data_IF_270135039053
#
_entry.id   IF_270135039053
#
_cell.length_a   1.000
_cell.length_b   1.000
_cell.length_c   1.000
_cell.angle_alpha   90.00
_cell.angle_beta   90.00
_cell.angle_gamma   90.00
#
_symmetry.space_group_name_H-M   'P 1'
#
loop_
_entity.id
_entity.type
_entity.pdbx_description
1 polymer ?
#
# COMPACT_ATOMS: atom_id res chain seq x y z
N UNK A 1 4.03 26.09 -5.42
CA UNK A 1 4.68 25.58 -6.55
C UNK A 1 3.69 23.61 -7.47
N UNK A 2 4.71 23.44 -7.95
CA UNK A 2 3.60 21.87 -8.87
C UNK A 2 3.83 21.21 -7.61
N UNK A 3 2.39 20.70 -7.52
CA UNK A 3 2.56 19.60 -6.79
C UNK A 3 2.19 17.78 -7.71
N UNK A 4 2.94 16.64 -7.36
CA UNK A 4 2.90 16.03 -7.82
C UNK A 4 1.21 14.93 -7.45
N UNK A 5 0.93 14.94 -8.96
CA UNK A 5 -0.35 14.22 -8.99
C UNK A 5 -0.45 12.55 -8.67
N UNK A 6 -0.87 12.11 -8.12
CA UNK A 6 -1.21 11.27 -7.14
C UNK A 6 -1.11 9.68 -8.35
N UNK A 7 -0.84 8.50 -8.33
CA UNK A 7 -1.07 7.10 -8.96
C UNK A 7 -2.16 7.03 -8.87
N UNK A 8 -3.24 6.92 -9.69
CA UNK A 8 -4.28 6.41 -9.68
C UNK A 8 -4.86 5.17 -9.82
N UNK A 9 -5.05 3.91 -8.98
CA UNK A 9 -4.99 3.06 -10.17
C UNK A 9 -6.80 2.19 -9.75
N UNK A 10 -7.14 1.84 -10.55
CA UNK A 10 -8.41 1.43 -11.43
C UNK A 10 -8.29 0.19 -11.37
N UNK A 11 -9.69 -0.48 -10.88
CA UNK A 11 -9.88 -1.99 -11.22
C UNK A 11 -11.14 -2.20 -11.08
N UNK A 12 -11.73 -2.81 -12.26
CA UNK A 12 -12.89 -3.45 -12.09
C UNK A 12 -13.21 -4.46 -11.33
N UNK A 13 -14.59 -3.83 -10.67
CA UNK A 13 -14.65 -4.53 -9.46
C UNK A 13 -14.90 -6.69 -9.89
N UNK A 14 -15.26 -6.77 -11.28
CA UNK A 14 -15.25 -8.39 -11.54
C UNK A 14 -13.74 -8.08 -12.32
N UNK A 15 -13.34 -9.49 -11.94
CA UNK A 15 -12.00 -9.66 -11.92
C UNK A 15 -11.66 -10.52 -13.56
N UNK A 16 -12.73 -11.02 -14.10
CA UNK A 16 -12.83 -12.09 -15.25
C UNK A 16 -13.99 -11.55 -15.65
N UNK A 17 -13.55 -11.82 -17.48
CA UNK A 17 -14.35 -11.20 -18.22
C UNK A 17 -15.19 -12.74 -18.88
N UNK A 18 -16.37 -12.60 -18.59
CA UNK A 18 -17.27 -14.18 -18.55
C UNK A 18 -17.08 -14.94 -20.18
N UNK A 19 -17.08 -14.14 -20.98
CA UNK A 19 -16.80 -14.73 -22.39
C UNK A 19 -15.54 -15.01 -23.06
N UNK A 20 -14.27 -14.76 -21.58
CA UNK A 20 -13.04 -14.80 -21.89
C UNK A 20 -12.59 -16.20 -21.21
N UNK A 21 -12.97 -16.93 -20.89
CA UNK A 21 -13.12 -18.13 -19.87
C UNK A 21 -13.43 -18.97 -20.94
N UNK A 22 -12.45 -19.93 -20.69
CA UNK A 22 -12.39 -21.16 -21.76
C UNK A 22 -12.64 -22.84 -20.71
N UNK A 23 -13.02 -23.95 -21.34
CA UNK A 23 -13.32 -24.83 -20.69
C UNK A 23 -12.26 -25.22 -19.37
N UNK A 24 -11.46 -25.05 -19.90
CA UNK A 24 -9.91 -25.49 -18.83
C UNK A 24 -10.08 -24.56 -17.73
N UNK A 25 -10.38 -23.46 -17.84
CA UNK A 25 -10.15 -21.93 -17.00
C UNK A 25 -11.26 -22.70 -15.53
N UNK A 26 -12.63 -23.62 -16.45
CA UNK A 26 -13.82 -23.62 -15.90
C UNK A 26 -13.58 -25.12 -14.95
N UNK A 27 -12.85 -26.09 -15.80
CA UNK A 27 -12.52 -26.84 -14.72
C UNK A 27 -11.84 -26.57 -13.52
N UNK A 28 -10.40 -25.94 -13.81
CA UNK A 28 -9.76 -25.73 -12.77
C UNK A 28 -10.49 -24.81 -11.21
N UNK A 29 -11.07 -23.63 -12.07
CA UNK A 29 -11.32 -22.40 -11.20
C UNK A 29 -13.19 -22.43 -11.18
N UNK A 30 -13.84 -22.98 -11.87
CA UNK A 30 -15.17 -22.74 -11.90
C UNK A 30 -15.79 -23.13 -10.34
N UNK A 31 -15.29 -24.16 -9.72
CA UNK A 31 -16.26 -24.50 -8.31
C UNK A 31 -15.87 -22.81 -7.22
N UNK A 32 -14.55 -22.82 -7.81
CA UNK A 32 -14.04 -21.92 -6.73
C UNK A 32 -14.69 -20.36 -6.86
N UNK A 33 -14.82 -20.42 -8.25
CA UNK A 33 -15.42 -18.92 -8.74
C UNK A 33 -17.12 -19.04 -8.39
N UNK A 34 -17.44 -19.69 -7.91
CA UNK A 34 -18.91 -20.14 -7.72
C UNK A 34 -19.96 -20.77 -8.85
N UNK A 35 -19.06 -20.57 -10.16
CA UNK A 35 -19.88 -21.04 -11.42
C UNK A 35 -20.47 -21.86 -11.62
N UNK A 36 -19.42 -23.46 -11.08
CA UNK A 36 -19.91 -24.43 -10.88
C UNK A 36 -20.23 -25.39 -9.72
N UNK A 37 -20.76 -26.31 -9.71
CA UNK A 37 -20.65 -27.47 -8.70
C UNK A 37 -19.59 -28.57 -8.90
N UNK A 38 -19.49 -28.91 -7.72
CA UNK A 38 -18.23 -30.50 -7.82
C UNK A 38 -18.56 -31.03 -9.16
N UNK A 39 -19.61 -31.09 -9.67
CA UNK A 39 -20.27 -32.14 -10.79
C UNK A 39 -19.97 -30.99 -12.01
N UNK A 40 -19.46 -30.36 -11.72
CA UNK A 40 -19.52 -29.48 -13.40
C UNK A 40 -20.57 -28.58 -14.01
N UNK A 41 -21.47 -28.67 -13.07
CA UNK A 41 -22.94 -28.39 -13.32
C UNK A 41 -23.36 -26.63 -13.21
N UNK A 42 -23.63 -25.56 -13.99
CA UNK A 42 -24.17 -24.26 -13.52
C UNK A 42 -24.65 -24.25 -12.62
N UNK A 43 -24.43 -23.70 -11.56
CA UNK A 43 -24.63 -23.02 -10.30
C UNK A 43 -25.55 -21.56 -10.85
N UNK A 44 -26.84 -21.28 -10.37
CA UNK A 44 -27.49 -20.49 -10.59
C UNK A 44 -27.74 -19.86 -12.41
N UNK A 45 -28.18 -21.14 -12.96
CA UNK A 45 -28.12 -20.64 -14.71
C UNK A 45 -29.14 -19.35 -15.14
N UNK A 46 -30.13 -18.93 -13.90
CA UNK A 46 -30.81 -17.84 -14.32
C UNK A 46 -30.38 -16.62 -13.98
N UNK A 47 -28.68 -16.54 -13.64
CA UNK A 47 -27.90 -15.63 -13.89
C UNK A 47 -27.17 -15.15 -14.70
N UNK A 48 -27.04 -16.41 -15.89
CA UNK A 48 -26.03 -16.37 -16.94
C UNK A 48 -27.13 -15.91 -18.75
N UNK A 49 -26.49 -15.44 -19.31
CA UNK A 49 -27.45 -15.43 -20.74
C UNK A 49 -27.50 -17.19 -21.25
N UNK A 50 -28.49 -17.41 -22.20
CA UNK A 50 -28.40 -18.46 -22.44
C UNK A 50 -27.27 -18.66 -23.33
N UNK A 51 -26.55 -17.87 -23.90
CA UNK A 51 -25.21 -18.58 -25.08
C UNK A 51 -24.12 -19.69 -24.09
N UNK A 52 -23.80 -18.52 -23.09
CA UNK A 52 -23.42 -19.18 -22.14
C UNK A 52 -23.80 -20.50 -21.70
N UNK A 53 -25.04 -20.20 -20.79
CA UNK A 53 -25.40 -21.21 -20.32
C UNK A 53 -25.41 -22.67 -21.28
N UNK A 54 -26.05 -22.43 -22.65
CA UNK A 54 -26.02 -23.47 -23.68
C UNK A 54 -24.56 -24.29 -24.09
N UNK A 55 -23.31 -23.10 -24.25
CA UNK A 55 -22.05 -23.18 -23.78
C UNK A 55 -21.64 -24.58 -23.08
N UNK A 56 -21.72 -24.03 -21.71
CA UNK A 56 -21.43 -24.57 -20.50
C UNK A 56 -21.58 -26.05 -20.51
N UNK A 57 -23.15 -26.52 -21.20
CA UNK A 57 -23.88 -27.60 -20.69
C UNK A 57 -23.28 -28.56 -22.38
N UNK A 58 -22.65 -28.04 -23.30
CA UNK A 58 -22.02 -28.53 -24.39
C UNK A 58 -20.44 -28.92 -23.95
N UNK A 59 -19.71 -28.78 -23.18
CA UNK A 59 -18.73 -28.94 -22.85
C UNK A 59 -18.96 -30.70 -22.40
N UNK A 60 -17.60 -31.42 -23.05
CA UNK A 60 -17.92 -32.64 -22.95
C UNK A 60 -16.24 -32.73 -21.90
N UNK A 61 -17.02 -32.63 -19.88
CA UNK A 61 -15.42 -32.66 -19.10
C UNK A 61 -14.68 -33.68 -18.97
N UNK A 62 -15.26 -35.33 -19.11
CA UNK A 62 -14.13 -35.92 -19.34
C UNK A 62 -13.54 -36.05 -20.70
N UNK A 63 -13.69 -35.35 -21.35
CA UNK A 63 -12.70 -35.24 -22.75
C UNK A 63 -11.51 -34.31 -21.95
N UNK A 64 -12.25 -33.21 -21.87
CA UNK A 64 -11.25 -32.00 -21.10
C UNK A 64 -10.49 -32.30 -19.95
N UNK A 65 -11.39 -33.02 -18.92
CA UNK A 65 -10.02 -33.61 -18.06
C UNK A 65 -8.49 -34.49 -18.54
N UNK A 66 -9.20 -35.45 -19.80
CA UNK A 66 -8.04 -35.89 -19.93
C UNK A 66 -7.28 -35.82 -21.01
N UNK A 67 -7.43 -34.23 -21.52
CA UNK A 67 -6.55 -33.30 -22.15
C UNK A 67 -5.95 -32.79 -21.53
N UNK A 68 -6.42 -32.06 -20.21
CA UNK A 68 -6.01 -31.07 -19.69
C UNK A 68 -4.02 -31.55 -18.54
N UNK A 69 -4.03 -33.05 -19.01
CA UNK A 69 -2.37 -33.30 -18.19
C UNK A 69 -1.54 -32.51 -19.44
N UNK A 70 -1.96 -32.75 -20.85
CA UNK A 70 -1.23 -31.89 -21.64
C UNK A 70 -0.81 -30.68 -21.73
N UNK A 71 -2.25 -29.63 -20.97
CA UNK A 71 -1.81 -27.91 -21.68
C UNK A 71 -1.09 -27.93 -20.18
N UNK A 72 -0.55 -26.78 -20.30
CA UNK A 72 0.46 -26.37 -19.12
C UNK A 72 -0.74 -25.11 -19.05
N UNK A 73 -1.53 -24.90 -18.14
CA UNK A 73 -2.20 -23.98 -17.90
C UNK A 73 -1.93 -23.08 -16.45
N UNK A 74 -1.62 -21.92 -17.44
CA UNK A 74 -0.93 -20.88 -15.32
C UNK A 74 -2.33 -19.72 -15.49
N UNK A 75 -2.49 -19.83 -13.87
CA UNK A 75 -2.92 -18.50 -13.35
C UNK A 75 -2.72 -17.28 -14.08
N UNK A 76 -1.70 -16.91 -14.45
CA UNK A 76 -0.76 -15.74 -14.99
C UNK A 76 -1.61 -15.71 -16.57
N UNK A 77 -1.62 -16.61 -17.25
CA UNK A 77 -2.31 -16.26 -18.64
C UNK A 77 -3.68 -16.21 -18.60
N UNK A 78 -4.80 -17.29 -17.44
CA UNK A 78 -6.25 -16.83 -17.64
C UNK A 78 -5.76 -15.17 -16.86
N UNK A 79 -5.72 -14.39 -16.14
CA UNK A 79 -5.50 -13.15 -15.37
C UNK A 79 -4.87 -12.49 -16.41
N UNK A 80 -4.02 -12.72 -17.81
CA UNK A 80 -4.12 -11.90 -18.64
C UNK A 80 -4.84 -12.01 -19.72
N UNK A 81 -5.30 -13.24 -20.45
CA UNK A 81 -6.47 -13.20 -21.50
C UNK A 81 -8.03 -12.75 -20.94
N UNK A 82 -8.40 -13.59 -19.96
CA UNK A 82 -9.95 -13.33 -19.24
C UNK A 82 -10.05 -11.88 -18.15
N UNK A 83 -8.68 -11.38 -17.93
CA UNK A 83 -8.63 -10.22 -17.03
C UNK A 83 -9.62 -8.70 -18.24
N UNK A 84 -10.52 -7.88 -17.58
CA UNK A 84 -10.79 -6.40 -18.66
C UNK A 84 -9.63 -5.99 -19.23
N UNK A 85 -9.50 -5.53 -20.11
CA UNK A 85 -8.31 -4.57 -21.11
C UNK A 85 -8.98 -3.07 -20.81
N UNK A 86 -7.71 -2.63 -20.99
CA UNK A 86 -8.27 -0.93 -20.82
C UNK A 86 -8.71 -0.32 -21.88
N UNK A 87 -8.64 -0.77 -22.85
CA UNK A 87 -8.98 -0.61 -24.21
C UNK A 87 -10.94 -0.77 -24.51
N UNK A 88 -10.83 -1.53 -23.62
CA UNK A 88 -12.67 -2.03 -23.40
C UNK A 88 -13.34 -1.19 -22.75
N UNK A 89 -12.64 -0.77 -21.67
CA UNK A 89 -13.25 -0.37 -20.41
C UNK A 89 -12.97 1.32 -20.76
N UNK A 90 -11.97 1.64 -21.32
CA UNK A 90 -11.55 3.47 -21.21
C UNK A 90 -12.14 4.16 -22.45
N UNK A 91 -13.62 4.47 -22.88
CA UNK A 91 -14.45 5.03 -23.43
C UNK A 91 -13.60 6.65 -23.88
N UNK A 92 -13.39 7.07 -23.20
CA UNK A 92 -12.96 8.75 -23.35
C UNK A 92 -11.69 8.95 -22.25
N UNK A 93 -10.76 9.95 -22.18
CA UNK A 93 -9.75 10.13 -21.11
C UNK A 93 -9.45 11.87 -21.48
N UNK A 94 -9.50 12.50 -20.58
CA UNK A 94 -8.44 13.79 -20.13
C UNK A 94 -7.71 14.56 -18.91
N UNK A 95 -6.49 14.37 -19.50
CA UNK A 95 -5.62 14.79 -18.56
C UNK A 95 -5.91 16.79 -18.62
N UNK A 96 -5.91 17.56 -17.52
CA UNK A 96 -5.93 18.83 -17.68
C UNK A 96 -6.45 19.54 -18.87
N UNK A 97 -7.38 18.99 -19.61
CA UNK A 97 -8.34 18.91 -20.91
C UNK A 97 -7.43 18.88 -21.85
N UNK A 98 -6.65 18.04 -22.40
CA UNK A 98 -5.69 17.32 -22.94
C UNK A 98 -6.01 16.01 -23.29
N UNK A 99 -6.28 15.60 -24.73
CA UNK A 99 -6.70 14.29 -24.30
C UNK A 99 -5.61 13.30 -24.19
N UNK A 100 -5.70 12.18 -23.38
CA UNK A 100 -5.28 10.98 -23.19
C UNK A 100 -5.11 9.62 -23.73
N UNK A 101 -4.43 8.54 -23.43
CA UNK A 101 -5.20 7.50 -24.09
C UNK A 101 -4.78 6.70 -23.10
N UNK A 102 -4.94 5.41 -23.75
CA UNK A 102 -4.84 3.49 -22.77
C UNK A 102 -3.32 3.37 -22.67
N UNK A 103 -2.51 4.41 -23.45
CA UNK A 103 -0.70 4.32 -23.66
C UNK A 103 -0.45 5.19 -21.86
N UNK A 104 -1.28 5.87 -21.94
CA UNK A 104 -0.89 6.59 -20.20
C UNK A 104 -1.44 5.71 -19.54
N UNK A 105 -2.04 4.60 -19.43
CA UNK A 105 -1.84 3.56 -18.16
C UNK A 105 -1.16 2.59 -18.28
N UNK A 106 -0.84 2.38 -17.06
CA UNK A 106 0.37 1.10 -17.07
C UNK A 106 -0.64 -0.05 -16.22
N UNK A 107 -0.32 -1.25 -16.75
CA UNK A 107 -0.88 -2.20 -15.45
C UNK A 107 -0.58 -3.09 -15.02
N UNK A 108 -1.25 -3.51 -13.73
CA UNK A 108 -0.68 -3.98 -12.71
C UNK A 108 -1.80 -5.01 -12.21
N UNK A 109 -1.60 -6.48 -11.76
CA UNK A 109 -1.90 -6.95 -11.63
C UNK A 109 -2.56 -6.98 -9.67
N UNK A 110 -3.75 -7.31 -9.43
CA UNK A 110 -3.84 -6.77 -7.68
C UNK A 110 -5.27 -8.32 -7.44
N UNK A 111 -5.26 -8.11 -6.08
CA UNK A 111 -6.55 -9.45 -5.77
C UNK A 111 -7.95 -9.17 -6.57
N UNK A 112 -8.08 -7.76 -7.09
CA UNK A 112 -9.21 -7.49 -8.36
C UNK A 112 -8.71 -7.85 -9.72
N UNK A 113 -7.77 -8.65 -10.16
CA UNK A 113 -7.17 -9.11 -11.12
C UNK A 113 -6.24 -8.07 -11.94
N UNK A 114 -6.91 -7.53 -12.94
CA UNK A 114 -6.07 -6.83 -14.01
C UNK A 114 -6.54 -5.06 -13.87
N UNK A 115 -5.42 -4.69 -13.47
CA UNK A 115 -6.08 -3.02 -13.11
C UNK A 115 -5.52 -1.70 -13.93
N UNK A 116 -5.47 -0.55 -13.60
CA UNK A 116 -4.81 -0.27 -14.84
C UNK A 116 -4.39 1.17 -13.56
N UNK A 117 -3.07 1.78 -13.86
CA UNK A 117 -2.58 3.11 -12.98
C UNK A 117 -2.09 3.96 -14.00
N UNK A 118 -3.09 5.41 -13.81
CA UNK A 118 -2.69 6.46 -14.78
C UNK A 118 -1.23 6.76 -13.74
N UNK A 119 -0.24 7.63 -13.88
CA UNK A 119 0.57 8.25 -13.84
C UNK A 119 1.61 7.32 -12.58
N UNK A 120 1.59 6.05 -12.93
CA UNK A 120 2.41 5.09 -12.24
C UNK A 120 3.88 5.76 -11.48
N UNK A 121 4.54 6.10 -12.95
CA UNK A 121 6.17 7.27 -12.91
C UNK A 121 7.05 5.91 -13.49
N UNK A 122 6.42 4.97 -13.80
CA UNK A 122 7.26 3.83 -14.30
C UNK A 122 7.59 4.32 -15.75
N UNK A 123 6.87 4.65 -16.36
CA UNK A 123 7.15 4.81 -17.53
C UNK A 123 8.43 6.17 -17.71
N UNK A 124 8.72 6.65 -16.62
CA UNK A 124 9.82 7.94 -16.15
C UNK A 124 8.62 9.48 -16.49
N UNK A 125 7.77 9.43 -16.17
CA UNK A 125 6.68 10.67 -16.57
C UNK A 125 5.80 10.53 -15.66
N UNK A 126 6.43 11.91 -14.07
CA UNK A 126 5.23 12.05 -13.10
C UNK A 126 4.51 13.21 -13.31
N UNK A 127 3.44 12.88 -13.74
CA UNK A 127 2.40 14.49 -13.69
C UNK A 127 2.07 15.12 -12.74
N UNK A 128 2.37 16.44 -12.85
CA UNK A 128 1.91 17.41 -11.67
C UNK A 128 1.29 18.26 -11.89
N UNK A 129 0.40 18.47 -11.10
CA UNK A 129 -1.05 19.93 -10.90
C UNK A 129 0.18 21.04 -10.87
N UNK A 130 -0.46 22.44 -11.15
CA UNK A 130 -0.17 23.61 -11.22
C UNK A 130 -1.40 24.57 -10.28
N UNK A 131 -2.97 23.73 -10.42
CA UNK A 131 -3.66 24.41 -10.19
C UNK A 131 -4.95 23.67 -9.64
N UNK A 132 -5.70 23.57 -8.54
CA UNK A 132 -6.70 22.83 -8.49
C UNK A 132 -8.07 22.89 -9.13
N UNK A 133 -9.15 22.47 -8.75
CA UNK A 133 -10.63 22.17 -9.37
C UNK A 133 -10.25 21.44 -10.85
N UNK A 134 -11.46 20.95 -11.46
CA UNK A 134 -11.60 19.53 -12.08
C UNK A 134 -11.24 19.68 -13.26
N UNK A 135 -10.96 20.92 -13.66
CA UNK A 135 -10.15 21.34 -15.13
C UNK A 135 -8.80 21.34 -15.26
N UNK A 136 -7.96 20.78 -14.41
CA UNK A 136 -6.89 20.92 -13.95
C UNK A 136 -6.19 19.02 -13.54
N UNK A 137 -7.61 18.77 -13.38
CA UNK A 137 -7.71 16.75 -13.02
C UNK A 137 -7.77 16.13 -14.32
N UNK A 138 -7.51 14.92 -13.82
CA UNK A 138 -7.93 13.69 -14.64
C UNK A 138 -9.58 13.60 -15.01
N UNK A 139 -9.56 12.97 -16.42
CA UNK A 139 -11.47 13.21 -16.33
C UNK A 139 -11.22 11.68 -17.50
N UNK A 140 -12.32 10.62 -16.59
CA UNK A 140 -12.37 9.19 -17.19
C UNK A 140 -13.94 9.07 -17.70
N UNK A 141 -14.18 8.51 -19.06
CA UNK A 141 -15.42 7.72 -18.90
C UNK A 141 -15.23 6.63 -19.27
N UNK A 142 -15.70 5.60 -18.15
CA UNK A 142 -15.38 4.01 -18.16
C UNK A 142 -16.67 3.37 -18.39
N UNK A 143 -16.52 2.15 -19.22
CA UNK A 143 -17.54 1.26 -19.36
C UNK A 143 -17.25 -0.16 -18.55
N UNK A 144 -18.32 -0.25 -17.64
CA UNK A 144 -18.08 -1.67 -16.60
C UNK A 144 -18.17 -3.11 -17.24
N UNK A 145 -18.27 -3.10 -18.70
CA UNK A 145 -18.71 -4.08 -19.18
C UNK A 145 -19.72 -5.18 -18.17
N UNK A 146 -20.65 -4.59 -17.67
CA UNK A 146 -21.48 -5.65 -16.73
C UNK A 146 -21.89 -6.88 -17.70
N UNK A 147 -22.09 -7.10 -18.62
CA UNK A 147 -22.33 -8.36 -19.52
C UNK A 147 -21.50 -9.39 -19.26
N UNK A 148 -20.53 -8.91 -18.79
CA UNK A 148 -19.43 -9.77 -18.94
C UNK A 148 -18.87 -9.97 -17.26
N UNK A 149 -19.76 -9.78 -16.46
CA UNK A 149 -19.62 -9.93 -14.88
C UNK A 149 -19.73 -11.56 -14.79
N UNK A 150 -19.19 -12.32 -13.84
CA UNK A 150 -19.80 -13.52 -13.18
C UNK A 150 -20.62 -13.52 -12.27
N UNK A 151 -21.94 -13.75 -12.14
CA UNK A 151 -22.79 -13.54 -11.65
C UNK A 151 -22.93 -14.84 -10.02
N UNK A 152 -22.06 -14.64 -8.95
CA UNK A 152 -22.77 -15.62 -8.04
C UNK A 152 -22.56 -14.42 -6.57
N UNK A 153 -23.41 -15.25 -5.36
CA UNK A 153 -23.52 -14.58 -5.03
C UNK A 153 -22.85 -13.99 -3.69
N UNK A 154 -21.32 -13.42 -3.93
CA UNK A 154 -20.20 -12.66 -3.49
C UNK A 154 -20.04 -11.67 -4.12
N UNK A 155 -20.18 -11.93 -5.73
CA UNK A 155 -20.20 -10.58 -6.91
C UNK A 155 -21.29 -10.12 -6.83
N UNK A 156 -21.47 -9.09 -5.77
CA UNK A 156 -23.38 -8.55 -6.07
C UNK A 156 -22.54 -7.19 -6.17
N UNK A 157 -21.48 -6.52 -6.48
CA UNK A 157 -21.37 -4.75 -6.57
C UNK A 157 -20.63 -4.57 -8.53
N UNK A 158 -21.01 -3.67 -8.31
CA UNK A 158 -21.02 -3.04 -9.80
C UNK A 158 -19.96 -1.88 -10.35
N UNK A 159 -18.99 -1.83 -10.93
CA UNK A 159 -18.57 -0.64 -10.82
C UNK A 159 -16.82 -0.70 -10.97
N UNK A 160 -16.48 0.15 -10.11
CA UNK A 160 -14.64 0.21 -10.13
C UNK A 160 -14.32 0.47 -9.09
N UNK A 161 -13.51 -0.20 -8.18
CA UNK A 161 -12.61 0.72 -7.26
C UNK A 161 -11.49 1.19 -7.93
N UNK A 162 -10.93 2.42 -6.62
CA UNK A 162 -10.38 3.76 -6.69
C UNK A 162 -9.29 3.55 -6.28
N UNK A 163 -8.37 3.84 -5.94
CA UNK A 163 -7.14 4.26 -5.16
C UNK A 163 -6.54 5.40 -5.91
N UNK A 164 -6.12 6.39 -4.81
CA UNK A 164 -5.32 7.71 -5.04
C UNK A 164 -3.84 7.40 -3.91
N UNK A 165 -2.82 6.94 -4.25
CA UNK A 165 -1.75 7.14 -3.59
C UNK A 165 -0.18 7.06 -4.29
N UNK A 166 0.63 7.14 -3.82
CA UNK A 166 1.90 8.13 -4.39
C UNK A 166 2.98 7.26 -5.52
N UNK A 167 3.25 7.29 -5.86
CA UNK A 167 4.02 6.59 -7.45
C UNK A 167 5.08 5.33 -6.93
N UNK A 168 5.40 5.95 -5.21
CA UNK A 168 6.45 5.13 -5.12
C UNK A 168 5.94 3.83 -3.87
N UNK A 169 4.52 3.83 -4.12
CA UNK A 169 3.82 2.66 -2.98
C UNK A 169 3.17 1.79 -4.05
N UNK A 170 3.27 0.42 -3.50
CA UNK A 170 2.24 -0.59 -4.25
C UNK A 170 0.62 -0.20 -4.02
N UNK A 171 0.12 -0.68 -4.87
CA UNK A 171 -1.91 -0.54 -4.47
C UNK A 171 -2.17 -1.60 -3.60
N UNK A 172 -3.07 -1.28 -2.82
CA UNK A 172 -3.43 -1.98 -1.77
C UNK A 172 -4.83 -2.16 -1.66
N UNK A 173 -5.32 -2.04 -3.29
CA UNK A 173 -6.83 -1.83 -3.56
C UNK A 173 -7.83 -2.38 -2.84
N UNK A 174 -7.80 -3.90 -2.16
CA UNK A 174 -8.69 -3.98 -1.82
C UNK A 174 -9.01 -3.63 -0.32
N UNK A 175 -8.50 -3.19 0.79
CA UNK A 175 -8.43 -2.36 1.87
C UNK A 175 -8.55 -0.95 1.75
N UNK A 176 -7.61 -0.59 1.12
CA UNK A 176 -8.05 0.98 0.77
C UNK A 176 -8.63 1.70 -0.38
N UNK A 177 -9.05 0.74 -1.64
CA UNK A 177 -9.89 1.41 -2.70
C UNK A 177 -11.56 1.56 -2.26
N UNK A 178 -11.85 3.01 -2.57
CA UNK A 178 -13.13 3.38 -2.27
C UNK A 178 -13.64 3.49 -4.45
N UNK A 179 -15.12 2.75 -3.17
CA UNK A 179 -16.18 1.79 -5.00
C UNK A 179 -17.01 2.97 -5.57
N UNK A 180 -17.34 3.40 -7.34
CA UNK A 180 -17.83 4.12 -7.69
C UNK A 180 -18.50 3.27 -8.28
N UNK A 181 -19.70 3.66 -8.61
CA UNK A 181 -20.93 2.46 -9.76
C UNK A 181 -21.40 3.56 -11.10
N UNK A 182 -22.27 2.80 -11.44
CA UNK A 182 -22.47 3.38 -12.91
C UNK A 182 -23.46 4.09 -13.06
N UNK A 183 -24.07 4.93 -14.19
CA UNK A 183 -25.17 6.13 -14.15
C UNK A 183 -24.88 7.08 -13.81
N UNK A 184 -23.59 7.34 -12.96
CA UNK A 184 -22.98 8.69 -12.19
C UNK A 184 -22.29 9.45 -13.24
N UNK A 185 -22.19 11.02 -12.62
CA UNK A 185 -20.82 11.47 -12.72
C UNK A 185 -20.01 11.90 -11.45
N UNK A 186 -19.10 11.27 -11.19
CA UNK A 186 -18.17 11.36 -9.64
C UNK A 186 -17.57 12.75 -9.86
N UNK A 187 -17.40 13.33 -8.76
CA UNK A 187 -16.21 14.35 -8.76
C UNK A 187 -15.24 14.37 -7.34
N UNK A 188 -14.42 13.73 -7.68
CA UNK A 188 -13.32 13.33 -6.24
C UNK A 188 -12.09 14.59 -5.87
N UNK A 189 -12.63 14.79 -5.04
CA UNK A 189 -11.75 16.00 -4.94
C UNK A 189 -10.71 15.60 -3.56
N UNK A 190 -9.45 15.32 -4.22
CA UNK A 190 -8.12 15.06 -3.42
C UNK A 190 -7.78 16.37 -2.59
N UNK A 191 -7.10 16.16 -1.52
CA UNK A 191 -5.99 16.56 -0.74
C UNK A 191 -4.99 15.81 -0.37
N UNK A 192 -3.54 16.50 -0.63
CA UNK A 192 -2.56 15.60 0.21
C UNK A 192 -2.41 16.12 1.65
N UNK A 193 -2.44 14.81 2.29
CA UNK A 193 -2.08 14.80 4.04
C UNK A 193 -0.62 14.53 4.15
N UNK A 194 0.75 14.84 4.64
CA UNK A 194 1.76 14.58 4.94
C UNK A 194 1.41 14.18 6.28
N UNK A 195 2.48 13.11 6.94
CA UNK A 195 2.17 13.08 8.63
C UNK A 195 3.78 12.82 8.45
N UNK A 196 4.63 13.32 9.46
CA UNK A 196 6.07 13.05 10.16
C UNK A 196 5.53 12.68 11.31
N UNK A 197 5.93 11.30 11.64
CA UNK A 197 5.49 10.57 13.26
C UNK A 197 7.14 10.94 13.83
N UNK A 198 7.35 10.80 15.44
CA UNK A 198 8.30 10.29 15.80
C UNK A 198 9.09 8.95 15.47
N UNK A 199 10.17 8.36 15.83
CA UNK A 199 10.64 7.03 16.29
C UNK A 199 10.84 6.99 17.52
N UNK A 200 10.89 5.91 18.16
CA UNK A 200 11.63 5.49 19.49
C UNK A 200 12.82 6.74 19.59
N UNK A 201 12.43 6.79 21.15
CA UNK A 201 11.47 6.59 22.23
C UNK A 201 10.33 7.60 22.23
N UNK A 202 10.01 8.42 21.27
CA UNK A 202 9.23 9.40 21.02
C UNK A 202 7.57 8.58 20.75
N UNK A 203 7.81 8.27 19.58
CA UNK A 203 6.94 7.30 19.39
C UNK A 203 7.25 6.12 18.70
N UNK A 204 6.55 5.92 17.08
CA UNK A 204 7.11 4.14 16.94
C UNK A 204 7.14 3.98 15.67
N UNK A 205 7.14 5.11 14.64
CA UNK A 205 7.82 4.57 13.42
C UNK A 205 9.16 4.23 13.32
N UNK A 206 9.31 4.19 11.97
CA UNK A 206 10.34 3.52 11.19
C UNK A 206 11.09 4.29 10.19
N UNK A 207 12.55 4.71 10.61
CA UNK A 207 13.41 5.11 9.12
C UNK A 207 14.01 4.32 8.20
N UNK A 208 14.19 3.36 8.31
CA UNK A 208 15.21 2.99 7.46
C UNK A 208 15.05 1.16 7.14
N UNK A 209 13.66 0.65 7.28
CA UNK A 209 13.20 -0.58 7.03
C UNK A 209 13.84 -0.47 5.41
N UNK A 210 14.54 -1.28 4.89
CA UNK A 210 14.95 -1.80 3.89
C UNK A 210 14.02 -3.42 3.06
N UNK A 211 13.13 -3.12 1.96
CA UNK A 211 12.45 -4.12 1.83
C UNK A 211 13.31 -5.22 0.61
N UNK A 212 12.95 -6.35 0.09
CA UNK A 212 13.79 -6.93 -0.43
C UNK A 212 13.58 -6.57 -2.37
N UNK A 213 12.12 -6.88 -2.21
CA UNK A 213 11.44 -5.92 -3.29
C UNK A 213 10.64 -4.99 -3.72
N UNK A 214 10.79 -3.84 -2.76
CA UNK A 214 10.45 -2.13 -3.14
C UNK A 214 11.94 -1.56 -2.62
N UNK A 215 12.11 -0.58 -3.33
CA UNK A 215 13.13 0.33 -3.22
C UNK A 215 12.60 1.01 -1.95
N UNK A 216 10.88 1.31 -1.59
CA UNK A 216 10.69 2.31 -0.73
C UNK A 216 9.94 1.29 0.30
N UNK A 217 10.40 1.87 1.84
CA UNK A 217 9.07 1.09 2.53
C UNK A 217 7.67 2.30 2.86
N UNK A 218 7.00 1.26 2.77
CA UNK A 218 5.66 1.86 2.81
C UNK A 218 4.78 0.36 3.44
N UNK A 219 3.71 0.81 4.17
CA UNK A 219 2.93 -0.57 4.69
C UNK A 219 2.47 -0.99 3.56
N UNK A 220 1.85 -0.50 2.32
CA UNK A 220 1.58 -1.84 1.34
C UNK A 220 2.57 -2.38 1.00
N UNK A 221 3.70 -2.38 1.21
CA UNK A 221 4.89 -2.52 0.54
C UNK A 221 5.32 -3.57 1.35
N UNK A 222 5.01 -3.21 2.61
CA UNK A 222 6.02 -4.13 4.09
C UNK A 222 4.77 -5.58 3.38
N UNK A 223 3.57 -5.19 3.77
CA UNK A 223 2.55 -6.20 3.81
C UNK A 223 2.33 -7.56 2.59
N UNK A 224 2.79 -6.76 1.47
CA UNK A 224 2.38 -7.58 -0.03
C UNK A 224 3.66 -8.70 0.46
N UNK A 225 5.11 -8.05 0.66
CA UNK A 225 6.21 -8.85 0.76
C UNK A 225 6.23 -9.72 1.90
N UNK A 226 5.66 -9.66 3.03
CA UNK A 226 5.69 -10.41 4.08
C UNK A 226 4.57 -11.55 3.94
N UNK A 227 3.78 -11.15 3.32
CA UNK A 227 2.11 -12.11 2.80
C UNK A 227 3.13 -13.14 1.49
N UNK A 228 3.70 -12.57 0.72
CA UNK A 228 4.58 -13.30 -0.37
C UNK A 228 5.61 -14.13 0.20
N UNK A 229 6.98 -13.78 0.97
CA UNK A 229 7.46 -14.58 1.45
C UNK A 229 7.12 -15.55 2.25
N UNK A 230 5.87 -15.73 2.87
CA UNK A 230 5.18 -16.78 4.09
C UNK A 230 4.38 -18.17 2.50
N UNK A 231 4.21 -17.07 1.91
CA UNK A 231 3.18 -18.30 0.47
C UNK A 231 4.38 -18.96 0.13
N UNK A 232 5.71 -17.92 0.05
CA UNK A 232 6.82 -18.64 -0.74
C UNK A 232 7.06 -19.94 -0.33
N UNK A 233 7.31 -19.33 1.50
CA UNK A 233 8.04 -20.69 2.25
C UNK A 233 7.21 -22.17 2.17
N UNK A 234 5.60 -21.70 2.37
CA UNK A 234 4.84 -22.52 2.27
C UNK A 234 4.55 -23.48 1.17
N UNK A 235 4.21 -22.75 0.36
CA UNK A 235 3.64 -22.92 -0.95
C UNK A 235 4.28 -23.41 -2.36
N UNK A 236 5.62 -22.76 -2.13
CA UNK A 236 6.95 -22.93 -3.20
C UNK A 236 6.34 -21.84 -4.49
N UNK A 237 5.54 -21.28 -4.30
CA UNK A 237 4.78 -20.82 -5.79
C UNK A 237 4.46 -19.08 -5.10
N UNK A 238 4.10 -17.86 -6.08
CA UNK A 238 3.49 -16.79 -5.46
C UNK A 238 2.23 -16.52 -6.43
N UNK A 239 1.13 -15.35 -5.65
CA UNK A 239 -0.03 -15.05 -6.25
C UNK A 239 0.46 -14.02 -7.43
N UNK A 240 -0.26 -13.90 -8.41
CA UNK A 240 0.07 -13.30 -9.84
C UNK A 240 0.11 -11.76 -9.11
N UNK A 241 -0.76 -11.13 -8.13
CA UNK A 241 -0.55 -9.60 -7.84
C UNK A 241 0.82 -9.43 -7.52
N UNK A 242 1.60 -10.64 -7.22
CA UNK A 242 3.01 -10.17 -6.27
C UNK A 242 4.07 -9.87 -7.42
N UNK A 243 4.40 -8.62 -7.49
CA UNK A 243 5.62 -7.69 -8.13
C UNK A 243 6.95 -8.32 -8.49
N UNK A 244 7.39 -8.45 -9.79
CA UNK A 244 8.96 -8.95 -9.47
C UNK A 244 9.26 -9.94 -9.83
N UNK A 245 9.91 -10.22 -11.19
CA UNK A 245 9.89 -11.29 -11.64
C UNK A 245 11.64 -12.08 -10.83
N UNK A 246 10.85 -12.90 -10.03
CA UNK A 246 12.20 -13.32 -8.72
C UNK A 246 12.17 -14.38 -9.23
N UNK A 247 11.98 -15.27 -10.65
CA UNK A 247 12.41 -16.64 -10.84
C UNK A 247 11.46 -17.70 -10.20
N UNK A 248 10.52 -17.24 -9.58
CA UNK A 248 9.69 -18.11 -8.91
C UNK A 248 8.11 -17.99 -9.39
N UNK A 249 7.46 -19.57 -10.25
CA UNK A 249 6.58 -19.46 -10.49
C UNK A 249 5.35 -19.14 -9.87
N UNK A 250 4.22 -18.62 -10.32
CA UNK A 250 2.77 -18.53 -10.44
C UNK A 250 2.49 -19.92 -9.51
N UNK A 251 1.29 -19.77 -8.64
CA UNK A 251 0.82 -20.80 -7.80
C UNK A 251 -0.20 -21.38 -8.95
N UNK A 252 -0.68 -22.76 -9.30
CA UNK A 252 -2.01 -23.54 -10.17
C UNK A 252 -3.03 -23.10 -9.30
N UNK A 253 -4.27 -23.28 -9.54
CA UNK A 253 -5.27 -23.08 -9.52
C UNK A 253 -5.61 -23.80 -8.29
N UNK A 254 -4.89 -25.46 -7.97
CA UNK A 254 -5.19 -25.93 -6.97
C UNK A 254 -4.26 -25.75 -5.76
N UNK A 255 -3.41 -25.27 -5.91
CA UNK A 255 -2.23 -24.61 -4.95
C UNK A 255 -2.39 -23.75 -4.01
N UNK A 256 -3.36 -22.81 -4.85
CA UNK A 256 -3.69 -21.44 -4.61
C UNK A 256 -4.96 -21.88 -3.94
N UNK A 257 -5.82 -22.44 -4.04
CA UNK A 257 -7.50 -22.89 -2.90
C UNK A 257 -6.12 -23.79 -1.96
N UNK A 258 -6.07 -24.82 -1.81
CA UNK A 258 -6.07 -25.76 -1.05
C UNK A 258 -4.30 -25.59 -0.13
N UNK A 259 -3.81 -24.51 -0.80
CA UNK A 259 -2.54 -23.77 0.06
C UNK A 259 -2.48 -22.66 0.26
N UNK A 260 -2.37 -21.62 -0.94
CA UNK A 260 -2.32 -20.13 -0.86
C UNK A 260 -3.11 -19.79 0.27
N UNK A 261 -4.43 -19.69 -0.26
CA UNK A 261 -5.83 -18.85 0.60
C UNK A 261 -6.04 -18.88 1.67
N UNK A 262 -5.98 -20.36 2.58
CA UNK A 262 -5.59 -20.70 4.13
C UNK A 262 -4.72 -20.37 4.52
N UNK A 263 -3.19 -20.24 3.59
CA UNK A 263 -2.26 -19.47 4.19
C UNK A 263 -2.78 -18.08 4.08
N UNK A 264 -2.87 -17.12 3.75
CA UNK A 264 -3.32 -16.00 4.01
C UNK A 264 -4.46 -15.28 4.40
N UNK A 265 -5.21 -16.51 4.83
CA UNK A 265 -6.35 -16.45 6.11
C UNK A 265 -5.48 -16.71 7.61
N UNK A 266 -4.66 -17.49 7.46
CA UNK A 266 -4.14 -17.85 9.18
C UNK A 266 -2.80 -16.54 9.22
N UNK A 267 -2.47 -16.09 8.08
CA UNK A 267 -1.53 -15.02 8.31
C UNK A 267 -2.63 -13.81 9.02
N UNK A 268 -3.53 -13.22 8.29
CA UNK A 268 -4.65 -12.85 9.05
C UNK A 268 -5.07 -12.79 10.13
N UNK A 269 -5.50 -13.77 10.40
CA UNK A 269 -6.33 -14.24 11.75
C UNK A 269 -4.92 -14.11 12.66
N UNK A 270 -3.83 -14.22 12.90
CA UNK A 270 -2.36 -14.22 13.78
C UNK A 270 -2.00 -12.83 13.82
N UNK A 271 -2.37 -12.06 12.91
CA UNK A 271 -1.46 -10.51 12.60
C UNK A 271 0.12 -11.12 12.65
N UNK A 272 0.54 -11.74 11.71
CA UNK A 272 1.87 -12.05 11.80
C UNK A 272 2.98 -11.13 11.13
N UNK A 273 1.95 -10.52 9.81
CA UNK A 273 2.56 -9.47 9.51
C UNK A 273 2.46 -8.12 9.78
N UNK A 274 3.38 -7.72 11.05
CA UNK A 274 3.47 -6.52 11.63
C UNK A 274 4.50 -5.65 10.96
N UNK A 275 3.59 -4.37 10.35
CA UNK A 275 4.20 -3.53 9.84
C UNK A 275 4.40 -2.30 10.28
N UNK A 276 5.22 -1.81 10.62
CA UNK A 276 5.35 -0.46 11.65
C UNK A 276 5.58 0.63 10.26
N UNK A 277 4.81 2.09 10.80
CA UNK A 277 4.19 2.86 9.96
C UNK A 277 5.65 3.64 9.99
N UNK A 278 5.89 4.32 8.43
CA UNK A 278 7.13 4.92 7.97
C UNK A 278 7.23 6.13 9.04
N UNK A 279 8.24 6.88 9.54
CA UNK A 279 8.25 8.61 10.03
C UNK A 279 7.75 9.34 9.28
N UNK A 280 7.78 9.23 7.62
CA UNK A 280 7.10 10.15 7.05
C UNK A 280 6.16 9.43 5.82
N UNK A 281 5.19 9.99 5.87
CA UNK A 281 3.59 9.49 5.53
C UNK A 281 2.95 10.46 4.53
N UNK A 282 3.15 10.07 3.07
CA UNK A 282 1.99 10.85 2.38
C UNK A 282 1.13 10.32 1.88
N UNK A 283 -0.42 10.79 2.43
CA UNK A 283 -1.84 10.33 1.81
C UNK A 283 -2.28 11.14 0.94
N UNK A 284 -3.41 10.82 0.40
CA UNK A 284 -4.39 11.21 -0.40
C UNK A 284 -5.88 11.59 0.44
N UNK A 285 -5.93 12.28 1.39
CA UNK A 285 -7.87 12.17 1.16
C UNK A 285 -8.44 12.70 0.27
N UNK A 286 -9.66 12.14 0.25
CA UNK A 286 -10.32 12.18 -1.27
C UNK A 286 -12.07 12.50 -0.23
N UNK A 287 -12.58 13.36 -0.92
CA UNK A 287 -14.24 13.69 -0.70
C UNK A 287 -14.85 13.60 -2.09
N UNK A 288 -15.58 12.92 -1.92
CA UNK A 288 -16.81 12.14 -3.42
C UNK A 288 -18.22 13.09 -3.22
N UNK A 289 -18.37 13.63 -4.55
CA UNK A 289 -20.06 13.73 -4.53
C UNK A 289 -19.96 13.33 -5.90
N UNK A 290 -21.19 13.33 -6.24
CA UNK A 290 -21.70 12.45 -7.71
C UNK A 290 -23.00 13.07 -7.92
N UNK A 291 -23.56 12.88 -9.28
CA UNK A 291 -24.37 13.45 -10.11
C UNK A 291 -24.84 12.50 -11.16
N UNK A 292 -26.24 12.31 -11.08
CA UNK A 292 -26.95 11.48 -12.31
C UNK A 292 -26.87 11.81 -13.44
N UNK A 293 -26.03 10.76 -14.29
CA UNK A 293 -25.67 11.29 -15.29
C UNK A 293 -27.17 11.48 -16.39
N UNK A 294 -27.29 12.84 -17.33
CA UNK A 294 -28.22 12.58 -17.77
C UNK A 294 -28.28 12.15 -19.20
N UNK A 295 -29.51 11.38 -19.90
CA UNK A 295 -29.47 10.75 -20.49
C UNK A 295 -28.74 11.77 -22.70
N UNK A 296 -29.12 12.72 -22.24
CA UNK A 296 -28.13 13.53 -23.29
C UNK A 296 -26.77 13.72 -23.41
N UNK A 297 -26.05 12.97 -22.07
CA UNK A 297 -24.50 13.07 -22.36
C UNK A 297 -24.20 11.73 -22.78
N UNK A 298 -25.21 10.49 -23.05
CA UNK A 298 -25.15 9.83 -23.79
C UNK A 298 -24.63 10.08 -25.16
N UNK A 299 -25.77 10.58 -25.63
CA UNK A 299 -25.31 11.02 -27.46
C UNK A 299 -23.88 11.76 -27.31
N UNK A 300 -23.43 12.18 -26.72
CA UNK A 300 -22.16 12.93 -26.60
C UNK A 300 -21.02 11.65 -26.67
N UNK A 301 -21.24 10.79 -25.19
CA UNK A 301 -19.99 9.66 -25.44
C UNK A 301 -20.07 8.80 -26.46
N UNK A 302 -21.56 9.00 -27.19
CA UNK A 302 -21.39 7.59 -28.35
C UNK A 302 -20.59 8.45 -29.88
N UNK A 303 -20.61 9.60 -29.84
CA UNK A 303 -19.95 10.23 -31.03
C UNK A 303 -18.13 10.48 -30.63
N UNK A 304 -17.37 10.16 -29.73
CA UNK A 304 -16.33 10.26 -29.27
C UNK A 304 -15.93 8.28 -29.29
N UNK A 305 -16.84 7.38 -29.29
CA UNK A 305 -16.55 6.31 -29.71
C UNK A 305 -16.35 5.44 -30.47
N UNK A 306 -14.31 5.86 -30.72
CA UNK A 306 -14.29 5.24 -32.01
C UNK A 306 -13.70 4.01 -31.84
N UNK A 307 -14.34 3.10 -32.92
CA UNK A 307 -13.83 1.62 -33.80
C UNK A 307 -13.27 0.78 -32.63
N UNK A 308 -14.31 0.26 -32.77
CA UNK A 308 -13.94 -1.07 -32.86
C UNK A 308 -15.15 -2.11 -32.14
N UNK A 309 -16.64 -1.75 -31.63
CA UNK A 309 -17.75 -1.94 -30.82
C UNK A 309 -18.56 -1.99 -31.78
N UNK A 310 -19.19 -3.60 -32.14
CA UNK A 310 -20.42 -3.37 -32.99
C UNK A 310 -21.75 -2.91 -32.09
N UNK A 311 -21.85 -2.10 -32.73
CA UNK A 311 -22.74 -0.35 -32.45
C UNK A 311 -24.55 -1.11 -32.65
N UNK A 312 -24.99 -2.13 -32.15
CA UNK A 312 -26.11 -2.45 -32.35
C UNK A 312 -26.69 -2.63 -31.02
N UNK A 313 -26.16 -3.09 -30.02
CA UNK A 313 -26.60 -3.01 -28.81
C UNK A 313 -26.44 -1.95 -27.43
N UNK A 314 -25.13 -0.90 -28.01
CA UNK A 314 -24.87 -0.15 -27.38
C UNK A 314 -26.36 1.30 -27.48
N UNK A 315 -26.90 1.01 -27.83
CA UNK A 315 -28.18 2.29 -28.44
C UNK A 315 -29.36 2.06 -27.48
N UNK A 316 -29.08 0.99 -26.34
CA UNK A 316 -30.39 1.44 -25.47
C UNK A 316 -29.55 2.32 -23.94
N UNK A 317 -30.77 3.41 -23.80
CA UNK A 317 -30.44 4.25 -22.91
C UNK A 317 -29.92 3.37 -21.66
N UNK A 318 -30.89 1.68 -21.23
CA UNK A 318 -30.56 1.22 -20.15
C UNK A 318 -28.82 0.34 -20.51
N UNK A 319 -28.49 0.08 -21.31
CA UNK A 319 -27.20 -0.16 -21.43
C UNK A 319 -26.24 0.49 -20.54
N UNK A 320 -26.32 2.12 -20.72
CA UNK A 320 -25.31 3.19 -21.06
C UNK A 320 -25.59 3.19 -19.29
N UNK A 321 -26.84 3.84 -18.66
CA UNK A 321 -26.82 3.81 -17.27
C UNK A 321 -26.22 2.72 -16.51
N UNK A 322 -26.25 1.39 -16.54
CA UNK A 322 -25.75 0.28 -16.22
C UNK A 322 -24.50 -0.26 -16.10
N UNK A 323 -23.91 0.62 -17.51
CA UNK A 323 -22.56 0.42 -17.94
C UNK A 323 -21.54 1.30 -17.42
N UNK A 324 -22.28 2.65 -17.96
CA UNK A 324 -21.23 4.00 -17.99
C UNK A 324 -20.63 4.96 -16.69
N UNK A 325 -19.56 5.22 -16.35
CA UNK A 325 -19.86 6.32 -15.40
C UNK A 325 -18.88 7.21 -15.93
N UNK A 326 -19.08 8.26 -15.26
CA UNK A 326 -18.10 9.12 -15.11
C UNK A 326 -16.98 9.71 -14.00
N UNK A 327 -15.46 9.58 -14.13
CA UNK A 327 -14.64 9.83 -12.87
C UNK A 327 -13.99 11.05 -13.02
N UNK A 328 -14.19 12.18 -12.46
CA UNK A 328 -13.22 13.57 -12.15
C UNK A 328 -12.10 13.45 -11.11
N UNK A 329 -11.28 13.10 -10.99
CA UNK A 329 -10.20 13.20 -10.09
C UNK A 329 -8.90 14.64 -10.25
N UNK A 330 -9.42 15.27 -9.07
CA UNK A 330 -8.70 17.08 -9.20
C UNK A 330 -8.22 17.00 -7.96
N UNK A 331 -7.26 17.84 -7.59
CA UNK A 331 -7.14 18.44 -6.23
C UNK A 331 -8.00 20.01 -5.60
N UNK A 332 -8.76 19.71 -4.39
CA UNK A 332 -9.55 20.95 -4.25
C UNK A 332 -9.22 21.95 -4.40
N UNK A 333 -7.93 22.13 -3.52
CA UNK A 333 -6.58 22.95 -3.68
C UNK A 333 -5.44 22.75 -3.37
N UNK A 334 -4.58 23.33 -3.64
CA UNK A 334 -2.80 23.11 -3.66
C UNK A 334 -2.43 23.30 -2.52
N UNK A 335 -2.93 22.81 -1.57
CA UNK A 335 -2.50 23.15 -0.27
C UNK A 335 -2.02 21.50 0.75
N UNK A 336 -0.85 22.05 1.42
CA UNK A 336 -0.46 20.34 2.19
C UNK A 336 -1.12 20.44 3.29
N UNK A 337 -1.76 19.73 3.86
CA UNK A 337 -2.16 19.57 5.60
C UNK A 337 -1.11 18.32 6.09
N UNK A 338 0.27 19.47 6.75
CA UNK A 338 1.21 18.79 7.86
C UNK A 338 1.04 18.45 9.02
N UNK A 339 0.71 16.94 9.44
CA UNK A 339 0.12 16.60 10.77
C UNK A 339 1.99 16.42 11.49
N UNK A 340 2.77 16.95 12.26
CA UNK A 340 3.98 16.52 12.21
C UNK A 340 3.83 16.46 13.86
N UNK A 341 4.48 15.82 14.82
CA UNK A 341 5.05 14.91 15.70
C UNK A 341 5.77 15.59 16.33
N UNK A 342 6.03 16.68 17.60
CA UNK A 342 6.55 16.96 18.04
C UNK A 342 7.17 16.59 19.60
N UNK A 343 7.94 16.97 19.81
CA UNK A 343 8.93 16.24 21.28
C UNK A 343 8.54 17.37 22.35
N UNK A 344 6.93 17.14 23.03
CA UNK A 344 6.48 18.00 23.83
C UNK A 344 7.50 18.98 24.78
N UNK A 345 8.50 17.82 25.41
CA UNK A 345 9.31 18.28 26.63
C UNK A 345 10.99 18.05 25.96
N UNK A 346 11.88 18.95 25.12
CA UNK A 346 12.77 18.50 25.29
C UNK A 346 13.58 18.94 26.29
N UNK A 347 14.60 18.06 25.98
CA UNK A 347 15.58 18.11 27.47
C UNK A 347 16.28 19.92 27.82
N UNK A 348 16.41 20.27 26.58
CA UNK A 348 16.92 21.85 27.09
C UNK A 348 15.74 22.90 27.69
N UNK A 349 14.10 22.34 27.81
CA UNK A 349 13.33 22.57 28.56
C UNK A 349 13.42 21.89 30.14
N UNK A 350 13.87 20.43 30.32
CA UNK A 350 13.79 20.23 31.03
C UNK A 350 15.23 21.09 32.35
N UNK A 351 16.00 20.82 31.49
CA UNK A 351 17.19 21.92 31.95
C UNK A 351 16.82 23.31 32.25
N UNK A 352 15.56 23.99 32.08
CA UNK A 352 15.52 25.30 31.68
C UNK A 352 14.86 25.58 33.15
N UNK A 353 14.04 24.89 33.13
CA UNK A 353 12.97 24.35 34.39
C UNK A 353 13.78 23.90 35.86
N UNK A 354 14.57 23.31 35.65
CA UNK A 354 15.47 22.60 36.59
C UNK A 354 16.37 24.05 37.57
N UNK A 355 16.90 24.46 36.25
CA UNK A 355 17.89 25.56 36.38
C UNK A 355 16.96 26.86 36.86
N UNK A 356 15.77 27.21 36.04
CA UNK A 356 14.88 28.43 36.73
C UNK A 356 14.31 28.19 38.26
N UNK A 357 14.09 26.75 38.70
CA UNK A 357 13.49 26.22 39.93
C UNK A 357 14.38 26.48 41.00
N UNK A 358 15.95 26.25 40.65
CA UNK A 358 16.84 26.82 41.61
C UNK A 358 17.16 27.91 41.33
N UNK A 359 17.42 28.55 40.84
CA UNK A 359 17.29 30.04 40.78
C UNK A 359 16.08 30.52 41.34
N UNK A 360 15.31 30.38 41.45
CA UNK A 360 14.32 31.05 42.26
C UNK A 360 14.05 30.80 43.62
N UNK A 361 14.36 29.39 43.91
CA UNK A 361 14.11 28.91 44.92
C UNK A 361 15.01 28.92 46.14
N UNK A 362 16.68 28.76 45.98
CA UNK A 362 17.90 28.78 46.35
C UNK A 362 18.57 29.86 45.90
N UNK A 363 17.87 30.17 45.09
CA UNK A 363 19.46 31.67 44.28
C UNK A 363 20.58 31.40 43.99
N UNK A 364 20.80 29.53 43.51
CA UNK A 364 21.78 28.64 42.87
C UNK A 364 21.67 29.22 41.61
N UNK A 365 23.14 29.16 40.91
CA UNK A 365 23.03 28.91 39.37
C UNK A 365 24.28 27.75 39.28
N UNK A 366 24.43 27.77 38.23
CA UNK A 366 25.58 26.73 37.33
C UNK A 366 27.16 26.97 37.92
N UNK A 367 27.35 28.83 38.50
CA UNK A 367 28.34 28.74 38.84
C UNK A 367 28.58 28.15 40.45
N UNK A 368 27.49 28.06 41.21
CA UNK A 368 27.22 28.00 42.54
C UNK A 368 27.05 26.13 42.56
N UNK A 369 26.97 25.86 41.55
CA UNK A 369 27.49 23.84 41.45
C UNK A 369 28.83 23.94 41.44
N UNK A 370 29.19 24.37 40.50
CA UNK A 370 30.76 24.41 40.24
C UNK A 370 31.49 25.06 41.53
N UNK A 371 31.34 25.70 42.07
CA UNK A 371 32.19 26.07 43.11
C UNK A 371 31.78 25.15 44.39
N UNK A 372 30.54 24.45 44.57
CA UNK A 372 30.88 23.15 45.51
C UNK A 372 31.93 21.71 45.12
N UNK A 373 31.51 21.62 43.63
CA UNK A 373 32.24 20.92 43.12
C UNK A 373 33.39 20.88 43.30
N UNK A 374 33.88 22.17 42.97
CA UNK A 374 35.55 22.83 43.36
C UNK A 374 36.16 22.35 44.66
N UNK A 375 34.94 22.68 45.68
CA UNK A 375 35.52 22.69 46.94
C UNK A 375 35.66 21.41 47.37
N UNK A 376 34.45 20.58 47.47
CA UNK A 376 34.56 18.63 47.35
C UNK A 376 35.89 18.08 47.13
N UNK A 377 35.97 18.25 45.79
CA UNK A 377 37.93 18.17 45.06
C UNK A 377 38.39 18.29 46.54
N UNK A 378 38.68 19.31 46.44
CA UNK A 378 39.56 20.04 47.10
C UNK A 378 40.07 19.28 48.16
N UNK A 379 38.59 18.93 49.11
CA UNK A 379 38.87 18.66 50.81
C UNK A 379 39.54 17.49 49.82
N UNK A 380 38.83 16.47 49.30
CA UNK A 380 39.36 15.34 49.44
C UNK A 380 40.62 14.90 48.50
N UNK A 381 41.78 15.79 47.66
CA UNK A 381 42.76 16.46 47.75
C UNK A 381 43.54 16.27 48.92
N UNK A 382 43.16 16.88 49.86
CA UNK A 382 43.72 17.03 51.31
C UNK A 382 43.78 15.74 52.11
N UNK A 383 42.33 15.27 51.70
CA UNK A 383 42.68 14.08 52.65
C UNK A 383 43.09 13.13 52.14
N UNK A 384 43.35 13.09 50.82
CA UNK A 384 44.68 12.11 50.07
C UNK A 384 45.96 12.30 50.61
N UNK A 385 46.69 13.53 50.53
CA UNK A 385 47.53 14.34 50.96
C UNK A 385 47.89 13.90 52.40
N UNK A 386 46.96 14.27 53.24
CA UNK A 386 47.21 13.88 54.64
C UNK A 386 47.12 12.45 55.01
N UNK A 387 46.88 11.15 53.91
CA UNK A 387 47.01 9.90 53.72
C UNK A 387 48.56 9.70 53.68
N UNK A 388 48.63 10.05 52.82
CA UNK A 388 50.44 10.66 52.05
C UNK A 388 51.33 10.39 52.88
N UNK A 389 50.91 11.57 53.74
CA UNK A 389 52.08 11.98 55.03
C UNK A 389 51.70 11.47 56.16
N UNK A 390 50.81 10.65 56.50
CA UNK A 390 50.69 9.81 57.36
C UNK A 390 51.73 8.70 57.38
N UNK A 391 51.64 8.26 56.17
CA UNK A 391 52.70 7.06 55.40
C UNK A 391 53.80 7.18 55.75
N UNK A 392 54.14 8.55 55.22
CA UNK A 392 56.19 8.98 55.45
C UNK A 392 56.45 9.37 56.60
N UNK A 393 55.53 9.42 57.60
CA UNK A 393 56.20 10.00 59.30
C UNK A 393 56.01 9.01 59.94
N UNK A 394 54.84 7.72 59.16
CA UNK A 394 55.35 5.77 59.72
C UNK A 394 56.72 5.55 59.59
N UNK A 395 57.42 5.90 58.41
CA UNK A 395 58.70 5.24 58.24
C UNK A 395 59.94 6.12 58.43
N UNK A 396 59.69 7.19 59.71
CA UNK A 396 60.93 7.34 60.15
C UNK A 396 61.11 6.92 61.55
N UNK A 397 61.83 6.10 61.55
CA UNK A 397 62.88 4.68 62.53
C UNK A 397 63.92 5.80 62.86
N UNK A 398 63.48 6.18 64.32
CA UNK A 398 65.20 6.46 65.57
C UNK A 398 66.03 5.41 65.39
N UNK A 399 67.08 5.71 64.41
CA UNK A 399 68.46 4.83 64.59
C UNK A 399 69.39 5.22 65.99
N UNK A 400 69.20 4.90 66.96
CA UNK A 400 69.51 5.09 68.21
C UNK A 400 71.16 4.52 68.07
N UNK A 401 71.97 5.42 68.31
CA UNK A 401 73.31 5.25 68.19
C UNK A 401 73.79 4.42 68.95
N UNK A 402 74.72 3.50 69.07
CA UNK A 402 75.66 2.31 69.93
C UNK A 402 76.31 3.58 70.79
N UNK A 403 76.45 3.16 71.89
CA UNK A 403 77.67 3.60 73.20
C UNK A 403 78.70 2.64 73.15
N UNK A 404 79.79 3.28 73.21
CA UNK A 404 81.39 2.92 72.73
C UNK A 404 81.53 2.04 74.21
N UNK A 405 82.05 0.88 73.98
CA UNK A 405 83.36 0.02 75.14
C UNK A 405 84.34 0.15 75.30
N UNK A 406 83.77 0.52 76.86
CA UNK A 406 85.08 0.86 77.81
C UNK A 406 86.35 -0.37 77.54
N UNK A 407 87.97 -0.50 76.98
CA UNK A 407 88.56 -1.12 77.55
C UNK A 407 89.98 -0.09 78.00
N UNK A 408 90.23 -0.47 78.81
CA UNK A 408 91.59 -0.21 79.80
C UNK A 408 92.94 0.30 78.88
N UNK A 409 93.46 0.87 79.16
CA UNK A 409 94.70 1.00 80.25
C UNK A 409 95.18 3.05 79.76
#
# INVERSE_FOLDING_TARGET
MPHNFPTITICNINTFRRHKLNEYDLLHYGTSLNILDENWTLLHPEHYDKAFDDWVYSINWTDVEIHDRSINHSMEEMYERAGHQIEDMLIYCKWKQQECSVANFTLINTHYGRCYQFNSGKDGVKHQSFKGGKANGLKLYLNVEELEYLNYMEASDLGFKILAHDQDEPPLIQELGFGVTTGNHYFIALETERVTSLPDPYGNCEEDHKLDHYDHYSIPACRIECETLIVEEKCSCRLVEMHGDHGIRVCTAEEYHDCALPTLESITESDTCVCQNPCELTQFQHSISSVKLRESAVEMIHGHTSSNINLTEFKSVEFIEKNLLVVNLFFDSLNYQYIEQTVAYPGVSLLSDVGGQMGLCIGASILTVLHLVQFAIGEIIKKFQKRENKEVNTNVIHVASANPVDDKL
#
